data_IF_830742075136
#
_entry.id   IF_830742075136
#
_cell.length_a   1.000
_cell.length_b   1.000
_cell.length_c   1.000
_cell.angle_alpha   90.00
_cell.angle_beta   90.00
_cell.angle_gamma   90.00
#
_symmetry.space_group_name_H-M   'P 1'
#
loop_
_entity.id
_entity.type
_entity.pdbx_description
1 polymer ?
#
# COMPACT_ATOMS: atom_id res chain seq x y z
N UNK A 1 13.32 4.88 39.89
CA UNK A 1 11.67 4.90 40.06
C UNK A 1 11.31 4.77 38.29
N UNK A 2 11.65 6.31 37.41
CA UNK A 2 11.62 6.18 36.30
C UNK A 2 12.36 5.22 34.99
N UNK A 3 13.53 4.59 35.29
CA UNK A 3 14.04 3.80 34.74
C UNK A 3 13.83 2.93 34.90
N UNK A 4 12.90 1.88 35.82
CA UNK A 4 12.06 0.46 35.95
C UNK A 4 10.95 0.80 34.95
N UNK A 5 10.31 2.04 35.13
CA UNK A 5 9.29 1.84 34.08
C UNK A 5 9.63 2.10 32.89
N UNK A 6 10.69 2.64 32.61
CA UNK A 6 11.27 2.71 30.75
C UNK A 6 11.04 1.26 30.34
N UNK A 7 12.52 0.06 31.23
CA UNK A 7 12.80 -0.90 31.20
C UNK A 7 10.94 -1.77 30.84
N UNK A 8 10.30 -1.76 31.48
CA UNK A 8 8.54 -2.64 31.52
C UNK A 8 8.44 -2.17 29.92
N UNK A 9 8.21 -0.71 29.58
CA UNK A 9 7.78 -0.76 28.74
C UNK A 9 8.37 -1.12 27.39
N UNK A 10 9.89 -1.11 27.51
CA UNK A 10 10.68 -1.72 26.19
C UNK A 10 10.70 -3.38 26.46
N UNK A 11 10.26 -3.93 27.65
CA UNK A 11 10.02 -5.25 27.35
C UNK A 11 8.60 -6.02 27.03
N UNK A 12 7.51 -4.89 27.51
CA UNK A 12 6.34 -5.03 26.64
C UNK A 12 6.13 -4.85 25.31
N UNK A 13 7.10 -4.14 25.26
CA UNK A 13 7.16 -3.66 23.91
C UNK A 13 7.61 -4.87 22.88
N UNK A 14 8.82 -5.24 23.15
CA UNK A 14 9.59 -6.26 22.63
C UNK A 14 8.43 -7.62 22.51
N UNK A 15 7.79 -7.75 23.74
CA UNK A 15 7.42 -9.05 23.49
C UNK A 15 6.19 -8.97 22.35
N UNK A 16 5.42 -7.78 22.42
CA UNK A 16 4.40 -7.36 21.23
C UNK A 16 5.31 -7.80 20.02
N UNK A 17 6.22 -7.00 19.69
CA UNK A 17 7.09 -8.12 18.39
C UNK A 17 7.24 -9.41 18.16
N UNK A 18 7.44 -9.60 19.42
CA UNK A 18 7.39 -11.24 19.33
C UNK A 18 6.51 -11.90 18.75
N UNK A 19 5.06 -11.54 19.80
CA UNK A 19 3.80 -12.06 19.03
C UNK A 19 3.23 -11.48 18.08
N UNK A 20 3.67 -10.21 17.13
CA UNK A 20 3.24 -10.31 16.05
C UNK A 20 4.35 -10.46 14.63
N UNK A 21 5.56 -11.30 15.22
CA UNK A 21 6.20 -12.73 13.98
C UNK A 21 5.37 -13.07 13.31
N UNK A 22 5.26 -12.97 11.67
CA UNK A 22 5.09 -14.07 10.74
C UNK A 22 5.94 -15.20 10.54
N UNK A 23 5.05 -16.27 10.35
CA UNK A 23 6.32 -17.05 9.82
C UNK A 23 5.51 -17.97 8.18
N UNK A 24 6.47 -18.17 7.86
CA UNK A 24 5.48 -18.61 6.33
C UNK A 24 5.02 -19.59 6.26
N UNK A 25 3.94 -19.57 5.41
CA UNK A 25 2.87 -20.30 5.26
C UNK A 25 1.85 -20.30 4.23
N UNK A 26 1.60 -21.34 3.91
CA UNK A 26 0.65 -21.45 2.32
C UNK A 26 -0.71 -20.73 2.54
N UNK A 27 -1.81 -20.54 2.08
CA UNK A 27 -2.91 -20.53 2.09
C UNK A 27 -3.82 -21.52 2.28
N UNK A 28 -4.62 -21.86 3.13
CA UNK A 28 -5.69 -22.35 3.29
C UNK A 28 -6.66 -22.42 2.65
N UNK A 29 -6.93 -21.49 1.75
CA UNK A 29 -7.75 -21.68 0.97
C UNK A 29 -8.43 -22.73 -0.32
N UNK A 30 -8.81 -22.95 -1.30
CA UNK A 30 -8.73 -23.46 -2.24
C UNK A 30 -8.27 -23.09 -3.21
N UNK A 31 -7.74 -24.06 -3.91
CA UNK A 31 -6.64 -23.44 -5.32
C UNK A 31 -7.74 -22.41 -6.30
N UNK A 32 -7.42 -21.79 -6.65
CA UNK A 32 -8.30 -20.88 -7.29
C UNK A 32 -6.99 -20.34 -8.83
N UNK A 33 -7.52 -19.82 -10.16
CA UNK A 33 -6.66 -19.38 -11.22
C UNK A 33 -6.47 -18.02 -10.62
N UNK A 34 -7.11 -17.40 -10.50
CA UNK A 34 -6.35 -15.86 -9.83
C UNK A 34 -5.46 -15.94 -8.48
N UNK A 35 -4.99 -15.15 -8.48
CA UNK A 35 -3.98 -14.61 -7.03
C UNK A 35 -4.21 -13.48 -6.97
N UNK A 36 -3.89 -13.05 -5.42
CA UNK A 36 -3.75 -11.75 -5.09
C UNK A 36 -2.78 -11.36 -3.78
N UNK A 37 -1.76 -10.80 -4.07
CA UNK A 37 -0.91 -10.60 -2.66
C UNK A 37 -1.25 -8.95 -2.15
N UNK A 38 -0.83 -8.66 -0.83
CA UNK A 38 -0.77 -7.67 -0.44
C UNK A 38 0.61 -7.59 0.26
N UNK A 39 1.25 -6.95 -0.61
CA UNK A 39 2.94 -6.70 -0.83
C UNK A 39 3.89 -5.47 0.35
N UNK A 40 4.40 -5.79 1.10
CA UNK A 40 5.11 -4.64 1.82
C UNK A 40 6.92 -4.69 1.17
N UNK A 41 7.60 -3.28 1.16
CA UNK A 41 8.30 -2.89 1.09
C UNK A 41 8.89 -2.21 2.50
N UNK A 42 9.87 -2.99 3.77
CA UNK A 42 9.60 -2.75 5.20
C UNK A 42 10.78 -1.35 5.11
N UNK A 43 11.56 -0.86 4.28
CA UNK A 43 12.31 -0.06 4.27
C UNK A 43 12.21 1.39 3.21
N UNK A 44 11.26 1.12 2.42
CA UNK A 44 10.32 1.80 2.19
C UNK A 44 10.01 3.38 2.68
N UNK A 45 9.37 4.02 2.17
CA UNK A 45 9.30 5.84 2.74
C UNK A 45 10.07 6.25 4.25
N UNK A 46 11.48 5.59 3.84
CA UNK A 46 12.62 5.96 4.91
C UNK A 46 12.42 5.14 6.27
N UNK A 47 11.93 3.79 6.00
CA UNK A 47 11.44 2.73 7.31
C UNK A 47 10.20 2.82 8.03
N UNK A 48 9.16 3.65 7.53
CA UNK A 48 7.88 3.36 7.61
C UNK A 48 7.44 2.14 6.83
N UNK A 49 7.84 1.74 5.78
CA UNK A 49 7.47 0.42 5.02
C UNK A 49 6.34 1.51 3.72
N UNK A 50 5.78 0.54 2.68
CA UNK A 50 5.23 0.96 1.35
C UNK A 50 4.53 -0.45 1.02
N UNK A 51 3.51 -0.17 0.53
CA UNK A 51 2.53 -1.06 0.36
C UNK A 51 2.38 -1.04 -1.03
N UNK A 52 2.04 -2.39 -1.61
CA UNK A 52 1.23 -2.69 -2.79
C UNK A 52 0.54 -3.92 -3.14
N UNK A 53 -0.70 -3.53 -3.90
CA UNK A 53 -1.39 -4.78 -4.86
C UNK A 53 -0.72 -5.19 -5.61
N UNK A 54 -1.04 -6.62 -5.61
CA UNK A 54 -0.47 -7.39 -7.07
C UNK A 54 -1.83 -8.29 -7.09
N UNK A 55 -2.11 -8.00 -8.65
CA UNK A 55 -3.30 -9.15 -8.37
C UNK A 55 -2.67 -9.84 -9.63
N UNK A 56 -2.17 -11.67 -10.25
CA UNK A 56 -2.14 -12.39 -10.78
C UNK A 56 -3.72 -13.25 -11.27
N UNK A 57 -3.33 -13.27 -12.56
CA UNK A 57 -4.87 -13.83 -13.55
C UNK A 57 -4.43 -15.52 -13.90
N UNK A 58 -5.21 -15.79 -14.57
CA UNK A 58 -5.33 -17.23 -14.69
C UNK A 58 -4.31 -17.32 -15.99
N UNK A 59 -3.70 -16.30 -16.14
CA UNK A 59 -2.17 -16.39 -17.44
C UNK A 59 -1.30 -16.62 -16.74
N UNK A 60 -1.10 -15.58 -15.05
CA UNK A 60 -0.20 -15.46 -14.53
C UNK A 60 0.17 -14.07 -14.93
N UNK A 61 -0.16 -13.58 -15.25
CA UNK A 61 -0.14 -12.00 -16.03
C UNK A 61 -0.09 -11.07 -14.69
N UNK A 62 0.60 -10.28 -14.12
CA UNK A 62 0.72 -9.85 -12.93
C UNK A 62 0.18 -7.74 -13.10
N UNK A 63 -0.08 -7.35 -12.37
CA UNK A 63 -1.04 -6.32 -12.67
C UNK A 63 -1.07 -5.73 -10.97
N UNK A 64 0.04 -4.80 -10.77
CA UNK A 64 0.48 -3.87 -9.91
C UNK A 64 0.07 -2.56 -9.73
N UNK A 65 -0.53 -2.37 -8.58
CA UNK A 65 -1.44 -1.18 -7.71
C UNK A 65 -0.46 -0.40 -6.32
N UNK A 66 0.31 0.72 -7.05
CA UNK A 66 0.85 1.68 -5.91
C UNK A 66 0.19 2.90 -6.21
N UNK A 67 -0.11 2.98 -4.34
CA UNK A 67 -0.77 4.85 -4.20
C UNK A 67 -0.15 5.11 -3.66
N UNK A 68 0.57 6.47 -3.71
CA UNK A 68 0.98 7.41 -3.13
C UNK A 68 0.29 9.54 -3.23
N UNK A 69 1.06 10.01 -2.27
CA UNK A 69 0.53 11.48 -2.64
C UNK A 69 1.37 11.79 -3.79
N UNK A 70 0.48 13.04 -5.27
CA UNK A 70 0.86 13.31 -6.10
C UNK A 70 1.22 14.85 -5.55
N UNK A 71 -0.51 15.52 -5.18
CA UNK A 71 -0.29 17.34 -4.67
C UNK A 71 0.48 17.82 -3.59
N UNK A 72 1.05 17.24 -2.78
CA UNK A 72 1.42 17.75 -1.81
C UNK A 72 3.34 17.19 -1.58
N UNK A 73 3.71 17.77 -0.65
CA UNK A 73 5.54 17.21 -0.78
C UNK A 73 5.43 16.30 0.75
N UNK A 74 6.19 15.55 0.82
CA UNK A 74 6.43 14.79 1.60
C UNK A 74 6.07 15.61 3.41
N UNK A 75 7.02 16.83 3.40
CA UNK A 75 7.19 17.59 4.50
C UNK A 75 5.55 17.73 5.06
N UNK A 76 4.48 18.38 3.89
CA UNK A 76 3.59 18.72 4.17
C UNK A 76 2.68 17.59 4.50
N UNK A 77 2.74 16.61 4.05
CA UNK A 77 2.16 15.00 4.50
C UNK A 77 2.74 14.81 5.66
N UNK A 78 3.84 14.63 5.82
CA UNK A 78 4.49 14.85 7.83
C UNK A 78 3.76 15.66 8.17
N UNK A 79 3.26 16.91 8.21
CA UNK A 79 2.63 18.23 9.01
C UNK A 79 0.72 17.59 8.61
N UNK A 80 0.61 16.60 7.88
CA UNK A 80 -1.29 16.53 7.42
C UNK A 80 -2.14 16.54 7.11
N UNK A 81 -1.28 17.81 6.05
CA UNK A 81 -1.65 17.91 5.07
C UNK A 81 -2.09 16.93 4.12
N UNK A 82 -3.71 16.44 3.46
CA UNK A 82 -3.93 15.99 2.22
C UNK A 82 -3.69 16.40 1.21
N UNK A 83 -3.91 15.64 -0.03
CA UNK A 83 -3.97 16.06 -1.34
C UNK A 83 -4.49 14.93 -2.79
N UNK A 84 -4.59 15.41 -3.56
CA UNK A 84 -4.61 14.29 -4.54
C UNK A 84 -3.73 13.27 -4.53
N UNK A 85 -3.73 12.13 -4.33
CA UNK A 85 -3.07 10.71 -4.48
C UNK A 85 -2.90 10.68 -6.05
N UNK A 86 -1.72 9.82 -6.63
CA UNK A 86 -1.54 9.22 -7.66
C UNK A 86 -1.56 7.97 -7.55
N UNK A 87 -2.31 6.78 -8.37
CA UNK A 87 -2.08 5.59 -8.15
C UNK A 87 -1.62 4.78 -9.43
N UNK A 88 -0.63 4.61 -9.46
CA UNK A 88 0.97 4.34 -10.35
C UNK A 88 0.39 2.35 -10.74
N UNK A 89 -0.08 2.23 -11.64
CA UNK A 89 -0.62 0.78 -12.27
C UNK A 89 0.50 0.28 -13.32
N UNK A 90 1.13 -0.85 -13.18
CA UNK A 90 1.57 -1.75 -14.59
C UNK A 90 1.23 -3.03 -14.15
N UNK A 91 1.97 -3.53 -15.63
CA UNK A 91 1.68 -4.83 -16.02
C UNK A 91 3.53 -5.79 -16.15
N UNK A 92 2.85 -6.98 -15.73
CA UNK A 92 4.20 -8.06 -16.29
C UNK A 92 3.69 -9.07 -16.52
N UNK A 93 4.50 -9.62 -17.58
CA UNK A 93 4.64 -10.74 -18.02
C UNK A 93 3.96 -12.27 -16.77
N UNK A 94 3.66 -13.28 -17.33
CA UNK A 94 4.00 -14.41 -16.14
C UNK A 94 5.54 -14.48 -15.66
N UNK A 95 5.99 -14.53 -16.27
CA UNK A 95 7.67 -14.33 -16.29
C UNK A 95 8.15 -13.53 -15.44
N UNK A 96 7.72 -12.24 -15.31
CA UNK A 96 8.22 -11.51 -14.90
C UNK A 96 7.57 -11.37 -13.95
N UNK A 97 6.17 -11.71 -13.21
CA UNK A 97 5.67 -11.84 -11.83
C UNK A 97 6.10 -13.12 -11.23
N UNK A 98 6.65 -14.12 -12.06
CA UNK A 98 7.36 -15.18 -11.38
C UNK A 98 8.29 -14.48 -10.47
N UNK A 99 9.62 -14.03 -11.28
CA UNK A 99 10.42 -13.71 -11.13
C UNK A 99 10.44 -12.36 -9.81
N UNK A 100 9.75 -11.03 -9.97
CA UNK A 100 8.95 -10.63 -9.16
C UNK A 100 8.98 -11.17 -7.76
N UNK A 101 7.92 -12.44 -7.71
CA UNK A 101 7.47 -13.00 -6.44
C UNK A 101 8.37 -13.28 -5.92
N UNK A 102 9.87 -14.41 -6.64
CA UNK A 102 11.24 -14.78 -6.17
C UNK A 102 11.78 -13.80 -5.61
N UNK A 103 12.34 -12.38 -6.64
CA UNK A 103 13.04 -11.63 -5.86
C UNK A 103 12.55 -10.59 -5.38
N UNK A 104 11.52 -10.19 -5.23
CA UNK A 104 10.78 -9.35 -4.32
C UNK A 104 11.42 -7.75 -5.72
N UNK A 105 12.54 -7.68 -6.52
CA UNK A 105 12.95 -6.60 -7.85
C UNK A 105 11.55 -6.76 -7.94
N UNK A 106 10.58 -5.37 -8.01
CA UNK A 106 9.78 -4.57 -9.36
C UNK A 106 10.44 -3.75 -10.03
N UNK A 107 10.49 -3.77 -11.29
CA UNK A 107 10.79 -3.53 -12.22
C UNK A 107 10.53 -3.10 -13.78
N UNK A 108 9.02 -2.64 -13.17
CA UNK A 108 8.06 -1.96 -14.27
C UNK A 108 8.94 -0.09 -14.49
N UNK A 109 8.35 -0.29 -15.86
CA UNK A 109 8.64 1.50 -16.59
C UNK A 109 7.65 2.01 -15.79
N UNK A 110 7.94 3.34 -14.27
CA UNK A 110 6.37 4.16 -14.22
C UNK A 110 7.50 4.80 -12.55
N UNK A 111 7.06 5.37 -12.74
CA UNK A 111 6.88 6.20 -11.26
C UNK A 111 6.38 5.30 -9.81
N UNK A 112 7.56 5.27 -9.48
CA UNK A 112 7.09 4.28 -7.58
C UNK A 112 6.41 2.67 -8.25
N UNK A 113 6.92 2.33 -9.35
CA UNK A 113 7.01 0.61 -9.58
C UNK A 113 8.40 0.28 -9.98
N UNK A 114 9.45 0.72 -9.48
CA UNK A 114 10.60 0.34 -9.02
C UNK A 114 11.34 0.14 -8.21
N UNK A 115 11.44 -1.13 -7.17
CA UNK A 115 11.59 -0.90 -5.72
C UNK A 115 12.19 -2.70 -5.14
N UNK A 116 12.74 -2.67 -4.00
CA UNK A 116 12.34 -4.20 -3.85
C UNK A 116 11.42 -4.77 -2.43
N UNK A 117 10.62 -5.42 -2.84
CA UNK A 117 9.49 -5.64 -1.69
C UNK A 117 10.17 -7.04 -0.60
N UNK A 118 9.39 -7.26 0.12
CA UNK A 118 10.55 -8.06 1.37
C UNK A 118 9.36 -9.50 1.66
N UNK A 119 7.97 -8.73 2.04
CA UNK A 119 6.88 -9.86 2.48
C UNK A 119 5.70 -9.43 1.41
N UNK A 120 5.24 -11.13 1.58
CA UNK A 120 3.71 -10.77 0.89
C UNK A 120 2.81 -11.30 1.95
N UNK A 121 1.44 -11.28 2.12
CA UNK A 121 0.33 -11.78 2.47
C UNK A 121 -0.33 -12.36 0.88
N UNK A 122 -1.02 -13.22 1.20
CA UNK A 122 -1.44 -13.68 -0.42
C UNK A 122 -2.48 -15.02 -0.32
N UNK A 123 -3.56 -14.74 -1.43
CA UNK A 123 -4.63 -15.59 -1.23
C UNK A 123 -4.81 -15.93 -2.53
N UNK A 124 -5.51 -17.06 -2.89
CA UNK A 124 -6.45 -17.29 -3.47
C UNK A 124 -7.34 -16.92 -4.22
N UNK A 125 -8.38 -16.42 -5.21
CA UNK A 125 -9.15 -15.34 -5.63
C UNK A 125 -9.90 -15.75 -6.58
N UNK A 126 -11.18 -15.75 -6.62
CA UNK A 126 -12.07 -15.94 -8.10
C UNK A 126 -11.60 -14.81 -9.51
N UNK A 127 -12.01 -15.12 -10.38
CA UNK A 127 -12.04 -14.28 -11.64
C UNK A 127 -13.30 -13.09 -11.54
N UNK A 128 -14.42 -13.46 -10.72
CA UNK A 128 -15.40 -12.22 -9.97
C UNK A 128 -14.34 -11.64 -8.72
N UNK A 129 -13.96 -12.12 -8.23
CA UNK A 129 -13.25 -11.27 -6.96
C UNK A 129 -12.21 -10.11 -7.56
N UNK A 130 -11.23 -10.86 -8.66
CA UNK A 130 -10.39 -9.91 -9.39
C UNK A 130 -10.83 -8.77 -10.19
N UNK A 131 -12.07 -8.68 -10.56
CA UNK A 131 -12.59 -8.12 -11.81
C UNK A 131 -13.32 -6.72 -10.43
N UNK A 132 -13.77 -7.53 -9.37
CA UNK A 132 -14.84 -6.63 -8.21
C UNK A 132 -13.79 -5.53 -7.63
N UNK A 133 -11.66 -6.30 -7.58
CA UNK A 133 -11.02 -5.52 -6.92
C UNK A 133 -10.45 -4.59 -7.82
N UNK A 134 -10.35 -4.27 -9.32
CA UNK A 134 -10.24 -3.98 -10.13
C UNK A 134 -11.25 -2.85 -10.04
N UNK A 135 -12.20 -2.58 -10.57
CA UNK A 135 -13.64 -1.52 -9.83
C UNK A 135 -12.84 -0.43 -8.62
N UNK A 136 -12.50 -1.09 -8.14
CA UNK A 136 -12.37 -0.12 -6.70
C UNK A 136 -10.91 0.87 -6.97
N UNK A 137 -10.46 0.32 -8.18
CA UNK A 137 -9.43 1.12 -8.32
C UNK A 137 -9.60 2.72 -9.34
N UNK A 138 -11.06 2.38 -10.17
CA UNK A 138 -11.59 3.32 -11.01
C UNK A 138 -11.60 4.91 -10.19
N UNK A 139 -12.26 5.21 -8.63
CA UNK A 139 -12.28 6.42 -8.20
C UNK A 139 -10.69 7.33 -8.32
N UNK A 140 -9.66 6.28 -7.83
CA UNK A 140 -8.34 6.50 -8.01
C UNK A 140 -7.70 7.12 -8.91
N UNK A 141 -7.81 6.63 -10.23
CA UNK A 141 -7.42 6.27 -11.39
C UNK A 141 -7.95 7.90 -12.30
N UNK A 142 -9.47 8.18 -11.79
CA UNK A 142 -10.05 8.95 -12.03
C UNK A 142 -9.62 10.53 -11.59
N UNK A 143 -9.51 10.47 -10.30
CA UNK A 143 -8.70 11.66 -9.59
C UNK A 143 -7.84 12.29 -9.67
N UNK A 144 -6.72 11.12 -10.20
CA UNK A 144 -4.93 11.14 -10.73
C UNK A 144 -5.97 11.72 -12.17
N UNK A 145 -6.40 11.35 -13.02
CA UNK A 145 -6.49 11.95 -14.58
C UNK A 145 -6.97 13.62 -13.75
N UNK A 146 -8.04 13.61 -13.56
CA UNK A 146 -8.70 15.09 -13.28
C UNK A 146 -7.66 16.17 -13.02
N UNK A 147 -6.38 15.64 -11.73
CA UNK A 147 -5.71 16.31 -11.02
C UNK A 147 -5.02 16.69 -12.47
N UNK A 148 -4.13 15.76 -13.27
CA UNK A 148 -2.93 15.86 -14.00
C UNK A 148 -3.34 17.03 -15.11
N UNK A 149 -4.92 16.87 -15.57
CA UNK A 149 -5.10 17.58 -16.72
C UNK A 149 -5.64 18.72 -16.12
N UNK A 150 -5.98 19.50 -14.96
CA UNK A 150 -5.67 20.76 -14.08
C UNK A 150 -4.71 21.23 -13.97
N UNK A 151 -4.04 20.75 -14.04
CA UNK A 151 -2.54 20.86 -13.39
C UNK A 151 -1.49 21.52 -14.99
N UNK A 152 -1.34 20.51 -15.86
CA UNK A 152 -1.03 21.01 -16.81
C UNK A 152 -1.47 22.20 -17.83
N UNK A 153 -3.22 22.39 -17.64
CA UNK A 153 -3.48 23.56 -17.89
C UNK A 153 -3.14 24.89 -17.01
N UNK A 154 -2.94 24.88 -15.91
CA UNK A 154 -2.70 25.34 -14.77
C UNK A 154 -0.74 26.05 -15.27
N UNK A 155 -0.01 25.00 -15.62
CA UNK A 155 1.40 25.02 -15.69
C UNK A 155 1.81 25.76 -17.42
N UNK A 156 0.83 25.31 -18.52
CA UNK A 156 0.91 26.30 -19.52
C UNK A 156 -0.10 27.38 -19.36
N UNK A 157 -0.88 28.07 -18.39
CA UNK A 157 -1.26 29.23 -18.72
C UNK A 157 -0.53 30.36 -18.53
N UNK A 158 -0.42 31.56 -18.87
CA UNK A 158 0.29 32.72 -19.19
C UNK A 158 -0.76 33.83 -18.05
N UNK A 159 -1.85 33.72 -18.87
CA UNK A 159 -3.07 34.74 -18.09
C UNK A 159 -3.01 34.22 -16.24
N UNK A 160 -2.26 35.47 -15.62
CA UNK A 160 -2.24 35.41 -14.36
C UNK A 160 -3.97 35.39 -13.49
N UNK A 161 -4.55 35.79 -14.14
CA UNK A 161 -5.96 35.45 -13.32
C UNK A 161 -6.41 34.50 -13.61
N UNK A 162 -6.66 33.74 -15.29
CA UNK A 162 -7.28 32.20 -15.06
C UNK A 162 -6.31 31.25 -14.36
N UNK A 163 -4.95 31.91 -14.22
CA UNK A 163 -3.69 30.85 -13.53
C UNK A 163 -4.17 30.75 -11.76
N UNK A 164 -4.32 32.04 -11.59
CA UNK A 164 -4.87 31.81 -9.91
C UNK A 164 -6.77 31.11 -10.21
N UNK A 165 -7.24 31.37 -11.21
CA UNK A 165 -8.51 30.21 -10.96
C UNK A 165 -8.21 28.97 -10.69
N UNK A 166 -7.18 27.90 -11.96
CA UNK A 166 -6.48 27.12 -11.61
C UNK A 166 -5.59 26.45 -10.43
N UNK A 167 -5.39 27.51 -9.75
CA UNK A 167 -4.14 27.03 -8.53
C UNK A 167 -5.65 26.83 -7.09
N UNK A 168 -6.52 27.90 -7.48
CA UNK A 168 -7.77 27.62 -6.12
C UNK A 168 -8.50 25.96 -6.92
N UNK A 169 -8.73 25.93 -7.75
CA UNK A 169 -9.39 24.54 -8.21
C UNK A 169 -8.33 23.20 -7.41
N UNK A 170 -7.01 23.55 -8.36
CA UNK A 170 -6.40 22.53 -7.49
C UNK A 170 -6.94 22.49 -6.21
N UNK A 171 -6.69 23.22 -5.30
CA UNK A 171 -6.27 23.61 -3.77
C UNK A 171 -7.91 22.73 -3.31
N UNK A 172 -9.08 23.44 -3.99
CA UNK A 172 -10.42 22.64 -3.53
C UNK A 172 -10.21 21.30 -3.69
N UNK A 173 -9.66 20.17 -4.98
CA UNK A 173 -9.53 19.03 -5.17
C UNK A 173 -9.04 18.34 -4.15
N UNK A 174 -7.57 18.98 -3.64
CA UNK A 174 -7.31 18.49 -2.43
C UNK A 174 -7.90 18.44 -1.08
N UNK A 175 -9.13 19.01 -0.95
CA UNK A 175 -9.94 19.39 0.29
C UNK A 175 -10.99 18.79 0.01
N UNK A 176 -11.64 17.60 -1.13
CA UNK A 176 -12.67 17.42 -1.68
C UNK A 176 -12.93 16.02 -0.90
N UNK A 177 -13.71 15.67 0.02
CA UNK A 177 -13.79 14.72 0.44
C UNK A 177 -14.26 13.07 -0.52
N UNK A 178 -14.80 13.74 -1.37
CA UNK A 178 -15.61 12.61 -2.16
C UNK A 178 -14.59 12.09 -3.46
N UNK A 179 -13.15 12.67 -3.25
CA UNK A 179 -11.94 11.89 -3.26
C UNK A 179 -11.54 11.15 -2.88
N UNK A 180 -10.06 10.27 -3.36
CA UNK A 180 -9.25 9.40 -3.13
C UNK A 180 -8.22 10.21 -2.54
N UNK A 181 -8.07 11.37 -1.40
CA UNK A 181 -6.98 12.14 -0.65
C UNK A 181 -6.20 11.40 0.01
N UNK A 182 -5.12 11.59 -0.53
CA UNK A 182 -3.46 10.87 0.08
C UNK A 182 -3.08 11.67 1.26
N UNK A 183 -3.86 10.93 2.63
CA UNK A 183 -3.09 11.52 3.68
C UNK A 183 -2.23 10.72 4.54
N UNK A 184 -0.93 10.71 4.90
CA UNK A 184 0.24 9.91 5.58
C UNK A 184 -0.22 8.69 6.63
N UNK A 185 -1.09 10.15 7.62
CA UNK A 185 -1.39 8.77 8.48
C UNK A 185 -3.07 8.48 8.80
N UNK A 186 -3.74 8.20 7.81
CA UNK A 186 -4.93 8.05 7.34
C UNK A 186 -5.61 7.54 6.22
N UNK A 187 -5.13 7.95 5.22
CA UNK A 187 -5.17 7.23 3.78
C UNK A 187 -4.21 7.35 3.02
N UNK A 188 -3.00 6.34 3.22
CA UNK A 188 -1.92 5.74 2.50
C UNK A 188 -1.89 4.93 1.45
N UNK A 189 -0.72 4.33 0.92
CA UNK A 189 -0.39 3.47 0.35
C UNK A 189 -0.59 1.87 0.68
N UNK A 190 -0.83 1.85 2.10
CA UNK A 190 -1.76 1.12 2.69
C UNK A 190 -3.09 0.88 2.62
N UNK A 191 -3.47 1.81 3.33
CA UNK A 191 -5.31 1.75 3.37
C UNK A 191 -5.51 1.45 1.89
N UNK A 192 -5.06 2.24 0.87
CA UNK A 192 -5.65 1.86 -0.20
C UNK A 192 -5.54 0.58 -0.72
N UNK A 193 -4.33 -0.14 -0.58
CA UNK A 193 -4.58 -1.80 -0.49
C UNK A 193 -5.67 -2.50 0.25
N UNK A 194 -5.70 -2.41 1.60
CA UNK A 194 -6.21 -2.70 2.15
C UNK A 194 -8.07 -2.51 1.67
N UNK A 195 -8.36 -1.39 1.10
CA UNK A 195 -9.66 -0.58 0.49
C UNK A 195 -9.78 -1.64 -0.50
N UNK A 196 -9.38 -1.51 -1.50
CA UNK A 196 -9.09 -2.33 -2.47
C UNK A 196 -9.40 -4.10 -2.56
N UNK A 197 -8.58 -4.87 -1.69
CA UNK A 197 -9.17 -6.25 -0.85
C UNK A 197 -10.37 -5.91 -0.13
N UNK A 198 -10.69 -5.03 0.57
CA UNK A 198 -11.71 -5.28 1.78
C UNK A 198 -13.10 -5.56 1.00
N UNK A 199 -13.17 -5.09 -1.10
CA UNK A 199 -14.30 -5.40 -1.42
C UNK A 199 -14.81 -6.85 -1.57
N UNK A 200 -13.36 -7.66 -1.34
CA UNK A 200 -13.88 -9.47 -1.62
C UNK A 200 -13.50 -10.18 -0.44
N UNK A 201 -12.57 -9.31 0.31
CA UNK A 201 -12.12 -10.30 2.06
C UNK A 201 -13.06 -9.64 3.01
N UNK A 202 -14.11 -10.32 4.01
CA UNK A 202 -14.38 -9.86 4.99
C UNK A 202 -13.83 -9.38 5.83
N UNK A 203 -12.34 -10.42 5.92
CA UNK A 203 -11.76 -10.06 7.16
C UNK A 203 -10.85 -8.70 7.30
N UNK A 204 -10.67 -8.50 6.07
CA UNK A 204 -9.77 -7.30 5.24
C UNK A 204 -10.36 -6.47 5.77
N UNK A 205 -11.97 -6.06 5.45
CA UNK A 205 -13.26 -5.13 5.28
C UNK A 205 -13.11 -4.96 7.03
N UNK A 206 -13.23 -5.73 7.64
CA UNK A 206 -13.59 -5.73 9.28
C UNK A 206 -12.21 -5.18 9.61
N UNK A 207 -11.04 -5.92 9.63
CA UNK A 207 -9.79 -5.12 9.77
C UNK A 207 -9.64 -3.70 9.75
N UNK A 208 -9.94 -2.90 8.05
CA UNK A 208 -10.42 -2.16 7.87
C UNK A 208 -10.73 -1.04 8.44
N UNK A 209 -11.76 -1.20 8.71
CA UNK A 209 -12.86 -0.86 9.59
C UNK A 209 -12.60 -0.20 10.83
N UNK A 210 -12.24 -1.13 11.74
CA UNK A 210 -11.60 -0.83 12.82
C UNK A 210 -9.80 -0.24 13.15
N UNK A 211 -9.01 -0.41 11.87
CA UNK A 211 -7.86 -0.36 12.24
C UNK A 211 -7.54 1.23 12.46
N UNK A 212 -6.54 1.64 13.77
CA UNK A 212 -6.05 3.02 13.57
C UNK A 212 -4.54 3.08 13.26
N UNK A 213 -3.87 1.99 12.89
CA UNK A 213 -2.48 1.58 12.81
C UNK A 213 -2.32 1.90 11.30
N UNK A 214 -1.36 2.49 11.08
CA UNK A 214 -1.19 3.26 10.00
C UNK A 214 0.37 3.23 8.68
N UNK A 215 1.36 2.75 9.79
CA UNK A 215 2.43 1.87 8.58
C UNK A 215 2.14 0.61 7.89
N UNK A 216 2.58 0.63 6.70
CA UNK A 216 2.33 -1.07 6.37
C UNK A 216 3.14 -1.98 6.99
N UNK A 217 4.50 -2.02 7.76
CA UNK A 217 4.80 -2.84 8.30
C UNK A 217 4.26 -3.42 9.36
N UNK A 218 3.85 -2.48 9.95
CA UNK A 218 2.42 -2.47 11.15
C UNK A 218 1.32 -3.67 10.94
N UNK A 219 0.99 -3.02 9.80
CA UNK A 219 -0.61 -3.69 9.69
C UNK A 219 -0.51 -5.25 8.60
N UNK A 220 0.43 -5.26 7.98
CA UNK A 220 0.78 -6.67 7.40
C UNK A 220 1.30 -7.29 8.41
N UNK A 221 1.94 -7.13 9.50
CA UNK A 221 2.27 -8.04 10.85
C UNK A 221 1.03 -8.39 11.59
N UNK A 222 0.04 -7.05 12.14
CA UNK A 222 -1.11 -7.04 12.68
C UNK A 222 -2.08 -8.24 11.30
N UNK A 223 -2.30 -7.80 10.88
CA UNK A 223 -3.62 -8.55 9.64
C UNK A 223 -3.27 -10.36 9.92
N UNK A 224 -1.90 -9.93 9.30
CA UNK A 224 -1.13 -11.90 8.94
C UNK A 224 -0.99 -12.31 10.17
N UNK A 225 -1.08 -12.03 11.27
CA UNK A 225 -0.85 -12.73 12.07
C UNK A 225 -2.52 -13.23 12.44
N UNK A 226 -3.68 -12.62 12.52
CA UNK A 226 -5.21 -12.84 12.60
C UNK A 226 -5.53 -13.71 11.17
N UNK A 227 -5.18 -13.11 9.92
CA UNK A 227 -5.71 -14.01 8.96
C UNK A 227 -5.41 -15.19 8.67
N UNK A 228 -5.42 -16.42 9.53
CA UNK A 228 -5.26 -17.52 8.94
C UNK A 228 -5.26 -18.47 7.95
N UNK A 229 -6.14 -17.72 7.15
CA UNK A 229 -6.67 -18.21 5.86
C UNK A 229 -5.11 -18.27 4.84
N UNK A 230 -4.61 -17.11 5.14
CA UNK A 230 -4.15 -15.95 4.19
C UNK A 230 -2.38 -16.90 4.07
N UNK A 231 -1.95 -16.79 2.81
CA UNK A 231 -0.06 -17.48 3.26
C UNK A 231 0.08 -16.29 3.61
N UNK A 232 1.51 -16.32 3.71
CA UNK A 232 2.62 -15.20 4.11
C UNK A 232 3.89 -16.23 3.44
N UNK A 233 4.74 -15.34 2.46
CA UNK A 233 5.80 -15.38 1.83
C UNK A 233 6.67 -14.40 1.95
N UNK A 234 7.86 -14.75 1.80
CA UNK A 234 8.86 -13.60 2.05
C UNK A 234 9.59 -13.44 0.56
N UNK A 235 9.78 -12.24 0.09
CA UNK A 235 10.03 -12.43 -1.24
C UNK A 235 12.08 -11.77 -1.24
N UNK A 236 12.34 -12.14 -2.11
CA UNK A 236 13.58 -12.53 -2.32
C UNK A 236 14.77 -12.85 -1.01
N UNK A 237 15.71 -11.79 -1.07
CA UNK A 237 16.44 -11.74 0.42
C UNK A 237 16.66 -10.91 1.31
N UNK A 238 15.90 -10.75 2.56
CA UNK A 238 15.82 -9.48 3.41
C UNK A 238 17.01 -8.95 4.00
N UNK A 239 17.80 -7.59 4.00
CA UNK A 239 19.00 -7.75 4.60
C UNK A 239 18.78 -7.61 6.13
N UNK A 240 19.82 -7.41 6.97
CA UNK A 240 19.68 -6.77 7.94
C UNK A 240 18.65 -5.90 8.57
N UNK A 241 19.09 -4.56 7.76
CA UNK A 241 17.92 -3.60 8.26
C UNK A 241 16.82 -3.95 8.03
N UNK A 242 16.23 -4.40 6.69
CA UNK A 242 14.82 -5.03 6.43
C UNK A 242 13.96 -5.76 7.71
N UNK A 243 15.38 -7.12 8.19
CA UNK A 243 15.03 -7.25 9.23
C UNK A 243 14.75 -7.13 10.43
N UNK A 244 15.46 -6.15 10.99
CA UNK A 244 15.23 -5.42 11.71
C UNK A 244 14.02 -4.15 11.94
N UNK A 245 13.67 -3.51 10.78
CA UNK A 245 12.39 -3.20 10.14
C UNK A 245 11.62 -3.95 10.78
N UNK A 246 11.09 -5.47 10.33
CA UNK A 246 10.08 -6.00 10.06
C UNK A 246 10.08 -6.29 11.79
N UNK A 247 10.86 -6.50 12.15
CA UNK A 247 10.68 -7.06 13.57
C UNK A 247 10.10 -6.28 14.51
N UNK A 248 11.08 -4.71 14.23
CA UNK A 248 10.39 -3.65 15.30
C UNK A 248 9.28 -2.68 15.14
N UNK A 249 9.11 -2.30 13.75
CA UNK A 249 7.78 -1.52 13.61
C UNK A 249 6.40 -2.67 13.59
N UNK A 250 5.82 -2.07 14.28
CA UNK A 250 4.50 -2.87 14.75
C UNK A 250 3.04 -1.63 15.30
N UNK A 251 3.09 -0.63 14.79
CA UNK A 251 2.30 0.69 15.09
C UNK A 251 2.25 0.98 13.69
#
# INVERSE_FOLDING_TARGET
MLMCGVAVMVGIWLLLCASLRLAVREPSLPEEDCMMYYIVNADGMKGLGHSILLLVDEQGIGTVFSFNGMQTSLGESLFGKSGIGKLSTGTMTAEETEIFLQTGDLGIDGDQLTDNYDMALYRPIMAEEYQVILEQTIPYLNAEHQFKTLYEKWAEEEDAGRRAEYERALEQMGQDQSLPLYQIYTNNCDHAVRTFISAVDSMMQEYTHYTRRMTPNGNLKAFGTRAKNWGVMMLGAQSFLERVLMFLVIF
#
